data_IF_140626720928
#
_entry.id   IF_140626720928
#
_cell.length_a   1.000
_cell.length_b   1.000
_cell.length_c   1.000
_cell.angle_alpha   90.00
_cell.angle_beta   90.00
_cell.angle_gamma   90.00
#
_symmetry.space_group_name_H-M   'P 1'
#
loop_
_entity.id
_entity.type
_entity.pdbx_description
1 polymer ?
#
# COMPACT_ATOMS: atom_id res chain seq x y z
N UNK A 1 20.12 -14.86 16.54
CA UNK A 1 20.44 -13.37 15.87
C UNK A 1 21.80 -12.58 17.01
N UNK A 2 22.17 -12.04 16.59
CA UNK A 2 23.55 -11.53 17.42
C UNK A 2 23.36 -9.95 17.47
N UNK A 3 22.82 -8.97 18.08
CA UNK A 3 22.39 -7.77 17.94
C UNK A 3 23.49 -7.32 18.58
N UNK A 4 24.91 -7.68 18.56
CA UNK A 4 26.00 -6.95 19.08
C UNK A 4 26.41 -6.76 17.30
N UNK A 5 25.32 -7.11 15.86
CA UNK A 5 26.57 -6.62 14.72
C UNK A 5 25.24 -5.74 14.29
N UNK A 6 24.43 -5.40 14.91
CA UNK A 6 23.62 -4.30 14.37
C UNK A 6 23.99 -3.27 14.44
N UNK A 7 23.83 -2.45 13.39
CA UNK A 7 24.74 -1.15 12.44
C UNK A 7 23.08 -0.11 13.48
N UNK A 8 24.01 -0.01 14.80
CA UNK A 8 22.73 0.92 15.33
C UNK A 8 22.85 2.45 14.58
N UNK A 9 23.73 2.52 14.19
CA UNK A 9 23.58 4.00 13.83
C UNK A 9 22.42 4.86 12.76
N UNK A 10 22.49 3.15 11.49
CA UNK A 10 21.32 3.64 10.81
C UNK A 10 20.01 3.92 11.21
N UNK A 11 19.69 3.51 12.64
CA UNK A 11 18.61 4.04 13.39
C UNK A 11 18.39 5.44 13.76
N UNK A 12 19.34 5.70 13.89
CA UNK A 12 19.89 7.50 14.59
C UNK A 12 20.22 8.04 13.03
N UNK A 13 20.23 8.12 12.39
CA UNK A 13 20.85 8.59 11.19
C UNK A 13 19.29 9.24 11.10
N UNK A 14 19.27 10.48 10.65
CA UNK A 14 18.31 11.47 10.06
C UNK A 14 18.17 11.07 8.53
N UNK A 15 16.81 10.96 8.10
CA UNK A 15 16.64 10.76 6.91
C UNK A 15 16.61 11.80 5.65
N UNK A 16 17.40 11.28 4.44
CA UNK A 16 17.89 12.10 3.82
C UNK A 16 16.60 13.46 3.46
N UNK A 17 16.92 14.81 3.27
CA UNK A 17 16.06 15.78 3.20
C UNK A 17 14.88 15.44 2.19
N UNK A 18 14.94 14.37 1.09
CA UNK A 18 14.21 14.23 0.00
C UNK A 18 13.37 13.25 0.18
N UNK A 19 13.32 12.41 1.67
CA UNK A 19 12.92 11.52 2.22
C UNK A 19 11.93 11.54 3.65
N UNK A 20 10.97 11.00 3.22
CA UNK A 20 10.00 10.96 4.56
C UNK A 20 9.56 9.02 4.50
N UNK A 21 8.87 9.51 6.26
CA UNK A 21 8.34 7.96 6.71
C UNK A 21 7.57 7.50 5.63
N UNK A 22 6.51 8.14 5.03
CA UNK A 22 5.50 7.87 3.94
C UNK A 22 6.04 7.53 3.07
N UNK A 23 7.12 8.09 2.61
CA UNK A 23 8.21 8.09 1.39
C UNK A 23 8.50 6.16 1.65
N UNK A 24 9.05 6.09 1.96
CA UNK A 24 9.47 4.92 2.66
C UNK A 24 8.79 3.28 2.66
N UNK A 25 7.76 3.68 3.05
CA UNK A 25 7.10 3.03 3.82
C UNK A 25 6.02 2.64 2.12
N UNK A 26 5.74 3.90 1.32
CA UNK A 26 5.35 3.49 -0.09
C UNK A 26 6.29 2.86 -0.86
N UNK A 27 7.14 3.25 -1.00
CA UNK A 27 7.98 1.93 -2.04
C UNK A 27 8.09 0.69 -1.30
N UNK A 28 7.87 0.22 0.25
CA UNK A 28 8.25 -1.02 0.61
C UNK A 28 6.70 -1.87 0.15
N UNK A 29 5.58 -1.07 0.75
CA UNK A 29 4.66 -1.41 0.03
C UNK A 29 4.23 -1.83 -1.52
N UNK A 30 4.35 -1.04 -2.48
CA UNK A 30 4.96 -0.88 -3.52
C UNK A 30 5.81 -2.02 -4.12
N UNK A 31 6.44 -2.51 -3.57
CA UNK A 31 7.28 -3.66 -3.74
C UNK A 31 6.58 -5.28 -3.39
N UNK A 32 5.55 -5.58 -2.30
CA UNK A 32 5.16 -6.22 -2.14
C UNK A 32 3.96 -6.23 -2.97
N UNK A 33 2.98 -5.32 -3.25
CA UNK A 33 2.17 -5.28 -3.97
C UNK A 33 2.41 -6.45 -5.20
N UNK A 34 3.46 -5.14 -6.21
CA UNK A 34 4.20 -5.52 -7.41
C UNK A 34 4.48 -7.15 -7.25
N UNK A 35 4.61 -7.57 -6.31
CA UNK A 35 5.49 -8.88 -6.21
C UNK A 35 4.32 -9.82 -6.45
N UNK A 36 3.70 -9.47 -5.47
CA UNK A 36 2.07 -10.31 -5.72
C UNK A 36 1.73 -10.27 -7.00
N UNK A 37 1.21 -9.09 -6.89
CA UNK A 37 0.62 -8.83 -8.64
C UNK A 37 1.50 -10.16 -9.69
N UNK A 38 2.45 -9.63 -9.52
CA UNK A 38 2.78 -10.75 -10.80
C UNK A 38 2.91 -12.12 -10.33
N UNK A 39 2.67 -12.64 -8.82
CA UNK A 39 2.76 -14.38 -8.89
C UNK A 39 0.91 -14.55 -9.21
N UNK A 40 0.17 -13.71 -9.23
CA UNK A 40 -1.16 -14.08 -9.69
C UNK A 40 -1.42 -14.67 -10.93
N UNK A 41 -2.34 -15.36 -11.34
CA UNK A 41 -2.36 -16.17 -12.48
C UNK A 41 -3.38 -15.07 -13.47
N UNK A 42 -4.20 -15.66 -14.28
CA UNK A 42 -4.90 -14.52 -15.52
C UNK A 42 -5.93 -13.98 -14.41
N UNK A 43 -6.61 -14.94 -14.32
CA UNK A 43 -7.80 -15.12 -13.67
C UNK A 43 -8.38 -14.79 -11.97
N UNK A 44 -7.27 -14.09 -11.70
CA UNK A 44 -7.16 -13.44 -10.75
C UNK A 44 -6.29 -11.82 -10.56
N UNK A 45 -7.09 -11.50 -9.36
CA UNK A 45 -7.02 -9.62 -9.80
C UNK A 45 -6.65 -9.98 -7.73
N UNK A 46 -5.08 -8.43 -7.90
CA UNK A 46 -5.00 -8.29 -6.35
C UNK A 46 -6.02 -7.76 -5.59
N UNK A 47 -5.92 -7.28 -4.97
CA UNK A 47 -7.18 -6.90 -3.60
C UNK A 47 -6.72 -6.58 -2.64
N UNK A 48 -6.95 -5.09 -1.41
CA UNK A 48 -6.39 -5.08 -0.46
C UNK A 48 -7.69 -5.41 0.80
N UNK A 49 -7.23 -6.56 1.68
CA UNK A 49 -8.23 -6.19 2.77
C UNK A 49 -7.99 -5.27 3.84
N UNK A 50 -8.62 -3.99 4.26
CA UNK A 50 -8.75 -3.52 5.14
C UNK A 50 -9.23 -4.04 6.62
N UNK A 51 -8.49 -4.16 7.63
CA UNK A 51 -8.83 -4.44 8.83
C UNK A 51 -8.97 -3.53 10.23
N UNK A 52 -8.46 -2.02 10.07
CA UNK A 52 -8.78 -1.26 10.90
C UNK A 52 -10.40 -0.26 11.52
N UNK A 53 -11.01 -1.34 11.10
CA UNK A 53 -12.15 -0.62 11.59
C UNK A 53 -13.50 -0.79 11.90
N UNK A 54 -12.22 -2.11 12.90
CA UNK A 54 -13.73 -3.54 14.26
C UNK A 54 -14.41 -4.08 13.52
N UNK A 55 -14.08 -4.24 11.60
CA UNK A 55 -14.39 -5.32 11.58
C UNK A 55 -13.99 -5.57 9.45
N UNK A 56 -13.44 -6.82 9.25
CA UNK A 56 -12.41 -6.65 7.64
C UNK A 56 -13.84 -5.93 6.49
N UNK A 57 -12.83 -4.64 5.96
CA UNK A 57 -13.27 -4.34 4.76
C UNK A 57 -12.61 -4.33 3.71
N UNK A 58 -13.28 -5.09 2.69
CA UNK A 58 -12.56 -5.57 1.52
C UNK A 58 -12.51 -3.93 0.63
N UNK A 59 -11.32 -3.30 0.66
CA UNK A 59 -11.14 -2.00 -0.92
C UNK A 59 -10.99 -2.65 -2.19
N UNK A 60 -11.49 -2.64 -3.41
CA UNK A 60 -10.55 -2.03 -4.30
C UNK A 60 -9.96 -1.40 -4.40
N UNK A 61 -8.62 -1.30 -4.25
CA UNK A 61 -7.66 -0.62 -4.38
C UNK A 61 -7.44 -0.11 -5.62
N UNK A 62 -7.21 0.83 -6.54
CA UNK A 62 -6.74 1.20 -8.17
C UNK A 62 -5.39 1.99 -7.81
N UNK A 63 -5.65 3.07 -6.43
CA UNK A 63 -4.22 3.14 -6.44
C UNK A 63 -3.54 3.87 -4.97
N UNK A 64 -2.38 3.56 -4.54
CA UNK A 64 -2.10 3.87 -3.68
C UNK A 64 -0.76 4.83 -3.64
N UNK A 65 -1.07 6.06 -2.57
CA UNK A 65 0.00 7.44 -2.53
C UNK A 65 0.47 7.67 -1.14
N UNK A 66 1.05 8.60 -0.86
CA UNK A 66 1.67 9.16 0.31
C UNK A 66 1.27 10.79 0.04
N UNK A 67 1.11 11.63 1.18
CA UNK A 67 1.01 12.22 1.26
C UNK A 67 2.00 12.83 2.41
N UNK A 68 2.57 14.09 2.77
CA UNK A 68 3.70 14.29 3.95
C UNK A 68 4.47 13.16 4.28
N UNK A 69 5.00 13.48 5.37
CA UNK A 69 5.83 12.24 6.10
C UNK A 69 5.24 11.38 6.10
N UNK A 70 3.90 11.18 6.69
CA UNK A 70 3.23 10.12 8.05
C UNK A 70 2.06 9.92 7.33
N UNK A 71 1.52 9.92 6.17
CA UNK A 71 0.29 9.53 5.01
C UNK A 71 0.21 8.85 4.51
N UNK A 72 -0.46 8.05 4.36
CA UNK A 72 -0.83 7.07 3.01
C UNK A 72 -1.90 6.82 2.53
N UNK A 73 -1.96 7.46 1.70
CA UNK A 73 -3.40 7.16 0.85
C UNK A 73 -3.95 6.51 -0.09
N UNK A 74 -4.75 5.69 0.08
CA UNK A 74 -5.87 4.72 -0.69
C UNK A 74 -6.44 4.98 -1.84
N UNK A 75 -7.10 4.91 -2.98
CA UNK A 75 -8.16 5.35 -3.40
C UNK A 75 -8.09 3.93 -3.91
N UNK A 76 -9.85 3.56 -4.26
CA UNK A 76 -10.26 2.51 -4.96
C UNK A 76 -12.15 2.47 -4.39
N UNK A 77 -12.69 1.51 -4.46
CA UNK A 77 -14.02 0.97 -4.38
C UNK A 77 -14.22 0.31 -3.12
N UNK A 78 -15.33 0.74 -2.44
CA UNK A 78 -16.08 -0.35 -1.10
C UNK A 78 -16.91 -0.46 -1.82
N UNK A 79 -17.64 -1.74 -1.60
CA UNK A 79 -18.93 -1.94 -2.14
C UNK A 79 -19.38 -1.02 -3.32
N UNK A 80 -18.58 -1.03 -4.27
CA UNK A 80 -18.89 0.14 -5.82
C UNK A 80 -18.73 1.12 -5.55
N UNK A 81 -18.67 2.04 -4.06
CA UNK A 81 -18.38 3.12 -4.37
C UNK A 81 -17.01 3.78 -3.98
N UNK A 82 -16.89 4.62 -5.19
CA UNK A 82 -15.56 5.31 -5.07
C UNK A 82 -15.32 5.90 -3.55
N UNK A 83 -14.17 5.49 -3.28
CA UNK A 83 -13.72 5.78 -1.61
C UNK A 83 -12.21 6.03 -1.24
N UNK A 84 -12.01 7.04 -0.76
CA UNK A 84 -10.59 7.23 -0.17
C UNK A 84 -10.40 7.17 0.91
N UNK A 85 -9.24 6.33 1.33
CA UNK A 85 -8.82 5.72 2.77
C UNK A 85 -7.51 6.65 3.38
N UNK A 86 -7.55 7.41 4.19
CA UNK A 86 -6.21 8.18 4.53
C UNK A 86 -5.80 7.56 6.11
N UNK A 87 -4.53 6.99 6.14
CA UNK A 87 -4.07 6.69 6.82
C UNK A 87 -2.60 6.92 7.26
N UNK A 88 -2.97 7.37 8.95
CA UNK A 88 -0.88 7.45 9.48
C UNK A 88 -0.18 6.01 9.03
N UNK A 89 0.60 6.34 8.76
CA UNK A 89 1.86 5.35 8.99
C UNK A 89 2.12 4.00 9.76
N UNK A 90 1.48 4.54 10.93
CA UNK A 90 1.34 3.50 12.57
C UNK A 90 0.21 3.05 12.71
N UNK A 91 -0.38 3.28 11.31
CA UNK A 91 -1.92 2.22 11.55
C UNK A 91 -2.30 1.31 10.21
N UNK A 92 -1.18 1.23 9.95
CA UNK A 92 -1.30 0.43 8.59
C UNK A 92 -1.05 -0.97 9.06
N UNK A 93 -2.50 -1.48 8.44
CA UNK A 93 -2.64 -2.80 8.76
C UNK A 93 -4.01 -3.35 7.66
N UNK A 94 -3.36 -3.91 7.17
CA UNK A 94 -4.15 -4.82 6.00
C UNK A 94 -3.96 -6.19 4.79
N UNK A 95 -4.00 -6.97 4.54
CA UNK A 95 -3.63 -8.17 3.57
C UNK A 95 -3.57 -7.80 2.31
N UNK A 96 -2.75 -8.07 1.48
CA UNK A 96 -2.70 -8.37 0.05
C UNK A 96 -3.15 -9.75 0.00
N UNK A 97 -4.35 -9.87 -0.72
CA UNK A 97 -4.80 -10.86 -0.79
C UNK A 97 -5.09 -10.95 -2.64
N UNK A 98 -5.88 -12.08 -3.64
CA UNK A 98 -6.44 -12.15 -4.61
C UNK A 98 -7.89 -12.28 -4.68
N UNK A 99 -9.16 -11.82 -5.45
CA UNK A 99 -9.90 -11.83 -6.35
C UNK A 99 -10.01 -12.75 -7.63
N UNK A 100 -11.28 -13.30 -7.75
CA UNK A 100 -11.42 -13.38 -9.14
C UNK A 100 -11.85 -12.31 -10.01
N UNK A 101 -10.92 -12.58 -11.13
CA UNK A 101 -11.33 -11.41 -12.11
C UNK A 101 -12.45 -11.61 -12.94
N UNK A 102 -13.04 -10.76 -13.48
CA UNK A 102 -14.15 -10.81 -14.17
C UNK A 102 -13.62 -11.11 -15.82
N UNK A 103 -13.82 -12.32 -16.32
CA UNK A 103 -13.68 -12.60 -17.87
C UNK A 103 -13.34 -11.73 -18.60
N UNK A 104 -14.93 -10.59 -18.35
CA UNK A 104 -14.95 -9.99 -19.13
C UNK A 104 -14.00 -8.58 -19.44
N UNK A 105 -13.56 -8.35 -18.37
CA UNK A 105 -12.90 -7.58 -18.43
C UNK A 105 -10.83 -7.57 -17.77
N UNK A 106 -10.38 -6.22 -18.79
CA UNK A 106 -8.94 -6.59 -18.35
C UNK A 106 -8.82 -6.37 -16.76
N UNK A 107 -7.32 -7.07 -16.50
CA UNK A 107 -6.77 -7.31 -15.27
C UNK A 107 -6.99 -5.92 -15.13
N UNK A 108 -7.47 -5.50 -13.25
CA UNK A 108 -6.79 -4.54 -12.76
C UNK A 108 -5.15 -4.73 -11.94
N UNK A 109 -4.65 -3.44 -12.11
CA UNK A 109 -3.37 -3.76 -11.81
C UNK A 109 -3.76 -1.73 -10.54
N UNK A 110 -2.86 -2.11 -9.68
CA UNK A 110 -2.86 -0.47 -8.85
C UNK A 110 -2.00 0.17 -9.20
N UNK A 111 -2.05 1.26 -9.48
CA UNK A 111 -1.18 2.49 -9.08
C UNK A 111 -0.65 2.84 -8.22
N UNK A 112 0.55 3.62 -8.89
CA UNK A 112 0.77 4.12 -7.51
C UNK A 112 1.35 5.67 -7.45
N UNK A 113 1.37 6.69 -6.56
CA UNK A 113 1.20 7.74 -7.13
C UNK A 113 1.87 8.41 -5.91
N UNK A 114 3.29 9.05 -5.98
CA UNK A 114 3.71 9.95 -5.27
C UNK A 114 3.11 11.36 -5.29
N UNK A 115 2.92 11.95 -4.27
CA UNK A 115 2.58 13.32 -3.37
C UNK A 115 1.16 13.36 -4.21
N UNK A 116 0.17 13.28 -3.78
CA UNK A 116 -1.13 13.58 -4.76
C UNK A 116 -1.54 14.82 -4.94
N UNK A 117 -0.90 15.62 -3.02
CA UNK A 117 -1.07 17.02 -2.87
C UNK A 117 -0.67 17.78 -3.94
N UNK A 118 0.26 17.14 -4.95
CA UNK A 118 0.78 18.13 -6.31
C UNK A 118 0.08 17.72 -7.66
N UNK A 119 -1.15 17.42 -7.25
CA UNK A 119 -1.61 16.75 -8.96
C UNK A 119 -2.65 17.64 -9.14
#
# INVERSE_FOLDING_TARGET
MNFGSLDYSALTRPLPASRSYSDTQFEIIKKYVLDFQSSLDKDHDVALLLTNFGQSVIMEVTEIGYEESVLMVFRGYVNGKMSTLIQHISQLNFLITSVSKNPKKPRRKIGFTAHWAEQ
#
